data_IF_005320622591
#
_entry.id   IF_005320622591
#
_cell.length_a   1.000
_cell.length_b   1.000
_cell.length_c   1.000
_cell.angle_alpha   90.00
_cell.angle_beta   90.00
_cell.angle_gamma   90.00
#
_symmetry.space_group_name_H-M   'P 1'
#
loop_
_entity.id
_entity.type
_entity.pdbx_description
1 polymer ?
#
# COMPACT_ATOMS: atom_id res chain seq x y z
N UNK A 1 27.05 -17.15 8.08
CA UNK A 1 25.37 -17.60 8.84
C UNK A 1 24.69 -16.45 8.08
N UNK A 2 23.29 -17.48 7.81
CA UNK A 2 22.36 -16.71 6.97
C UNK A 2 21.58 -15.01 7.93
N UNK A 3 22.06 -13.74 7.30
CA UNK A 3 21.48 -12.61 8.19
C UNK A 3 20.13 -12.63 8.81
N UNK A 4 19.13 -12.86 8.22
CA UNK A 4 18.08 -13.58 8.74
C UNK A 4 17.55 -14.11 10.22
N UNK A 5 18.58 -15.68 10.11
CA UNK A 5 19.08 -16.30 11.28
C UNK A 5 19.31 -15.87 12.67
N UNK A 6 20.44 -14.66 12.23
CA UNK A 6 21.27 -14.02 13.04
C UNK A 6 19.73 -13.04 14.21
N UNK A 7 19.45 -12.43 13.31
CA UNK A 7 18.55 -11.43 13.84
C UNK A 7 17.41 -12.17 14.72
N UNK A 8 16.87 -13.23 14.40
CA UNK A 8 16.10 -14.19 15.21
C UNK A 8 16.64 -14.82 16.23
N UNK A 9 17.72 -15.12 16.38
CA UNK A 9 18.84 -15.74 17.58
C UNK A 9 18.20 -17.50 17.31
N UNK A 10 17.84 -17.77 16.21
CA UNK A 10 17.47 -18.73 15.91
C UNK A 10 18.77 -20.57 16.50
N UNK A 11 18.36 -21.18 17.20
CA UNK A 11 19.41 -22.18 17.29
C UNK A 11 19.33 -23.25 16.49
N UNK A 12 20.83 -23.12 15.76
CA UNK A 12 20.95 -24.52 14.62
C UNK A 12 19.88 -25.66 14.50
N UNK A 13 20.43 -26.33 16.20
CA UNK A 13 20.18 -27.56 16.09
C UNK A 13 19.02 -27.78 16.26
N UNK A 14 17.79 -27.15 17.57
CA UNK A 14 16.35 -27.03 17.10
C UNK A 14 15.73 -26.33 15.60
N UNK A 15 16.65 -25.38 15.33
CA UNK A 15 15.99 -25.01 13.67
C UNK A 15 16.42 -26.48 12.71
N UNK A 16 17.10 -27.08 12.90
CA UNK A 16 17.29 -28.67 11.90
C UNK A 16 16.38 -29.67 11.76
N UNK A 17 16.23 -29.65 13.59
CA UNK A 17 15.27 -30.41 14.07
C UNK A 17 13.59 -30.63 12.96
N UNK A 18 12.87 -28.80 13.42
CA UNK A 18 11.92 -28.52 13.37
C UNK A 18 11.82 -28.49 11.64
N UNK A 19 12.76 -28.52 10.50
CA UNK A 19 13.09 -28.78 9.24
C UNK A 19 12.93 -30.10 8.73
N UNK A 20 13.64 -31.09 9.26
CA UNK A 20 13.66 -32.09 9.50
C UNK A 20 12.26 -32.77 9.32
N UNK A 21 11.44 -32.34 10.52
CA UNK A 21 10.06 -32.92 10.89
C UNK A 21 9.30 -32.51 9.88
N UNK A 22 9.31 -31.49 9.82
CA UNK A 22 8.41 -30.63 8.49
C UNK A 22 8.79 -31.31 7.11
N UNK A 23 9.38 -31.58 6.55
CA UNK A 23 9.98 -32.40 5.73
C UNK A 23 9.84 -33.84 5.43
N UNK A 24 9.99 -34.73 6.63
CA UNK A 24 9.44 -35.97 6.95
C UNK A 24 8.00 -35.98 6.57
N UNK A 25 7.00 -35.28 7.20
CA UNK A 25 5.59 -34.86 6.93
C UNK A 25 4.97 -34.70 5.54
N UNK A 26 5.92 -33.40 5.32
CA UNK A 26 5.68 -33.20 3.62
C UNK A 26 5.80 -34.43 2.83
N UNK A 27 6.77 -34.91 2.40
CA UNK A 27 7.12 -36.31 2.03
C UNK A 27 6.07 -37.22 1.97
N UNK A 28 5.70 -37.38 3.66
CA UNK A 28 4.52 -38.51 3.60
C UNK A 28 5.25 -39.50 4.44
N UNK A 29 6.76 -39.61 5.24
CA UNK A 29 7.09 -40.49 5.34
C UNK A 29 6.63 -40.15 7.10
N UNK A 30 6.16 -39.23 7.86
CA UNK A 30 5.42 -39.10 8.93
C UNK A 30 3.90 -38.86 8.82
N UNK A 31 3.90 -39.41 9.89
CA UNK A 31 2.02 -38.93 10.23
C UNK A 31 2.00 -37.62 11.23
N UNK A 32 1.03 -37.00 10.99
CA UNK A 32 0.79 -35.34 11.54
C UNK A 32 1.03 -36.31 13.38
N UNK A 33 0.08 -37.14 13.78
CA UNK A 33 0.61 -37.66 15.53
C UNK A 33 1.81 -37.77 15.46
N UNK A 34 2.84 -38.74 14.74
CA UNK A 34 3.77 -39.04 14.99
C UNK A 34 4.80 -38.08 14.75
N UNK A 35 4.95 -36.99 13.73
CA UNK A 35 5.39 -35.85 13.71
C UNK A 35 5.12 -34.89 15.31
N UNK A 36 4.00 -34.50 15.32
CA UNK A 36 3.47 -33.87 16.34
C UNK A 36 4.22 -34.30 18.10
N UNK A 37 4.30 -35.94 18.11
CA UNK A 37 5.15 -36.30 19.20
C UNK A 37 6.43 -36.35 18.97
N UNK A 38 7.25 -36.29 18.30
CA UNK A 38 8.99 -35.78 17.49
C UNK A 38 9.07 -34.36 18.14
N UNK A 39 7.77 -33.57 17.57
CA UNK A 39 8.41 -32.57 18.30
C UNK A 39 8.29 -32.52 19.87
N UNK A 40 7.57 -32.72 20.14
CA UNK A 40 6.64 -32.68 21.98
C UNK A 40 8.33 -33.39 22.71
N UNK A 41 8.82 -34.37 22.52
CA UNK A 41 9.93 -35.23 22.74
C UNK A 41 11.03 -34.46 23.23
N UNK A 42 11.20 -33.95 21.11
CA UNK A 42 12.87 -33.19 21.11
C UNK A 42 12.84 -31.82 21.52
N UNK A 43 11.47 -31.16 20.80
CA UNK A 43 12.14 -29.39 21.56
C UNK A 43 11.09 -29.17 22.30
N UNK A 44 10.53 -29.61 23.07
CA UNK A 44 9.44 -29.56 23.88
C UNK A 44 8.44 -28.11 23.38
N UNK A 45 9.57 -26.65 23.30
CA UNK A 45 8.85 -26.19 22.81
C UNK A 45 9.22 -25.61 21.28
N UNK A 46 7.95 -24.85 20.73
CA UNK A 46 8.85 -24.03 19.64
C UNK A 46 8.31 -22.46 19.56
N UNK A 47 9.20 -21.62 19.45
CA UNK A 47 8.96 -20.29 19.12
C UNK A 47 8.20 -19.76 18.07
N UNK A 48 7.55 -18.51 18.25
CA UNK A 48 6.75 -17.98 16.69
C UNK A 48 8.49 -17.87 15.73
N UNK A 49 8.79 -17.41 15.95
CA UNK A 49 10.37 -16.80 15.25
C UNK A 49 10.97 -18.45 14.54
N UNK A 50 11.24 -19.32 15.17
CA UNK A 50 11.60 -20.99 15.22
C UNK A 50 10.64 -21.39 14.30
N UNK A 51 9.58 -21.23 14.40
CA UNK A 51 8.44 -22.15 13.17
C UNK A 51 8.59 -20.91 12.21
N UNK A 52 8.29 -19.96 12.17
CA UNK A 52 8.77 -19.16 10.74
C UNK A 52 9.64 -18.74 10.07
N UNK A 53 10.71 -18.98 10.89
CA UNK A 53 12.27 -19.23 10.26
C UNK A 53 12.19 -20.37 9.39
N UNK A 54 12.41 -21.58 10.08
CA UNK A 54 11.50 -22.72 9.33
C UNK A 54 11.24 -22.84 8.23
N UNK A 55 9.49 -22.15 7.97
CA UNK A 55 8.58 -21.92 7.24
C UNK A 55 9.73 -21.43 5.69
N UNK A 56 10.32 -20.16 6.19
CA UNK A 56 11.43 -19.24 5.18
C UNK A 56 12.22 -20.32 4.64
N UNK A 57 12.96 -21.45 5.12
CA UNK A 57 14.27 -22.11 4.70
C UNK A 57 13.94 -22.97 3.81
N UNK A 58 12.26 -23.69 4.19
CA UNK A 58 11.96 -24.72 2.84
C UNK A 58 11.87 -23.51 1.61
N UNK A 59 11.85 -22.60 1.67
CA UNK A 59 11.86 -21.74 0.62
C UNK A 59 12.64 -22.34 -1.08
N UNK A 60 12.61 -22.53 -1.73
CA UNK A 60 13.45 -23.20 -3.17
C UNK A 60 13.44 -24.65 -3.09
N UNK A 61 12.65 -25.85 -1.87
CA UNK A 61 12.88 -27.13 -2.15
C UNK A 61 11.08 -27.49 -2.21
N UNK A 62 10.27 -26.76 -1.92
CA UNK A 62 8.54 -27.05 -1.83
C UNK A 62 8.02 -25.31 -3.36
N UNK A 63 7.64 -25.86 -3.25
CA UNK A 63 6.50 -24.60 -4.34
C UNK A 63 5.32 -23.75 -3.02
N UNK A 64 5.13 -22.71 -3.16
CA UNK A 64 4.22 -22.16 -2.17
C UNK A 64 2.85 -22.42 -2.08
N UNK A 65 2.92 -23.01 -3.34
CA UNK A 65 1.09 -23.78 -3.07
C UNK A 65 0.93 -24.71 -2.61
N UNK A 66 2.37 -26.12 -2.66
CA UNK A 66 2.08 -26.87 -2.26
C UNK A 66 2.05 -27.36 -0.27
N UNK A 67 2.93 -25.49 0.09
CA UNK A 67 2.82 -25.37 1.37
C UNK A 67 1.73 -24.57 2.07
N UNK A 68 1.02 -24.08 1.00
CA UNK A 68 -0.29 -23.52 1.22
C UNK A 68 -1.09 -24.43 1.68
N UNK A 69 -1.44 -25.28 0.92
CA UNK A 69 -2.08 -26.60 1.28
C UNK A 69 -2.25 -26.74 2.04
N UNK A 70 -1.16 -27.56 2.85
CA UNK A 70 -0.73 -28.32 3.76
C UNK A 70 -0.66 -27.29 5.14
N UNK A 71 -1.00 -26.08 5.34
CA UNK A 71 -0.48 -24.79 6.03
C UNK A 71 -1.37 -25.22 7.80
N UNK A 72 -2.22 -25.24 7.36
CA UNK A 72 -3.40 -26.05 8.58
C UNK A 72 -2.52 -27.40 9.39
N UNK A 73 -2.54 -28.33 8.19
CA UNK A 73 -1.66 -29.69 9.38
C UNK A 73 -0.37 -29.29 9.56
N UNK A 74 0.71 -28.22 9.13
CA UNK A 74 1.63 -27.87 9.51
C UNK A 74 1.57 -26.83 10.77
N UNK A 75 0.94 -26.49 11.59
CA UNK A 75 0.20 -25.82 11.87
C UNK A 75 0.02 -26.65 13.15
N UNK A 76 -1.09 -27.77 12.76
CA UNK A 76 -1.68 -28.35 14.00
C UNK A 76 -0.22 -29.94 14.26
N UNK A 77 0.68 -29.94 13.39
CA UNK A 77 2.27 -30.45 13.65
C UNK A 77 2.29 -29.70 14.82
N UNK A 78 2.15 -28.68 15.28
CA UNK A 78 2.62 -27.88 16.16
C UNK A 78 2.06 -27.41 17.63
N UNK A 79 0.74 -28.34 17.35
CA UNK A 79 -0.01 -28.19 18.59
C UNK A 79 0.08 -28.90 19.79
N UNK A 80 0.09 -27.48 20.49
CA UNK A 80 0.31 -27.94 22.20
C UNK A 80 2.46 -27.78 22.13
N UNK A 81 2.90 -27.26 20.97
CA UNK A 81 4.51 -26.88 20.86
C UNK A 81 4.73 -25.64 20.82
N UNK A 82 4.12 -25.42 19.65
CA UNK A 82 4.10 -23.76 19.37
C UNK A 82 3.42 -23.32 20.60
N UNK A 83 4.60 -21.94 21.20
CA UNK A 83 4.86 -21.20 22.44
C UNK A 83 3.83 -19.80 21.91
N UNK A 84 2.37 -19.10 22.15
CA UNK A 84 1.92 -18.11 22.39
C UNK A 84 2.79 -17.20 22.96
N UNK A 85 3.41 -16.01 22.27
CA UNK A 85 4.33 -14.87 22.83
C UNK A 85 3.14 -14.15 23.44
N UNK A 86 3.17 -14.15 24.96
CA UNK A 86 2.57 -12.66 25.20
C UNK A 86 3.46 -11.34 25.32
N UNK A 87 3.52 -10.89 24.10
CA UNK A 87 4.29 -9.61 23.86
C UNK A 87 3.15 -8.23 23.93
N UNK A 88 3.73 -7.38 25.09
CA UNK A 88 3.34 -6.00 25.52
C UNK A 88 3.40 -5.11 24.38
N UNK A 89 2.88 -4.89 23.26
CA UNK A 89 2.89 -3.50 22.48
C UNK A 89 2.91 -2.26 23.09
N UNK A 90 3.70 -1.02 23.17
CA UNK A 90 3.41 0.11 23.54
C UNK A 90 2.27 0.62 23.00
N UNK A 91 1.46 1.26 23.73
CA UNK A 91 0.07 2.37 23.15
C UNK A 91 0.92 2.85 22.03
N UNK A 92 0.14 3.11 21.20
CA UNK A 92 0.27 3.98 19.38
C UNK A 92 1.88 3.31 19.19
N UNK A 93 1.67 2.00 19.00
CA UNK A 93 3.25 1.04 18.47
C UNK A 93 2.08 0.79 17.27
N UNK A 94 2.57 0.12 15.92
CA UNK A 94 2.09 -0.13 14.96
C UNK A 94 1.37 -1.61 15.08
N UNK A 95 2.06 -2.24 15.97
CA UNK A 95 1.59 -3.40 16.53
C UNK A 95 0.35 -3.55 17.11
N UNK A 96 0.27 -2.92 18.09
CA UNK A 96 -0.45 -2.43 19.15
C UNK A 96 -1.68 -1.79 18.30
N UNK A 97 -1.83 -1.22 17.05
CA UNK A 97 -2.93 -0.84 16.24
C UNK A 97 -3.30 -2.07 15.36
N UNK A 98 -2.64 -2.94 14.95
CA UNK A 98 -3.06 -4.41 14.57
C UNK A 98 -3.28 -5.20 15.56
N UNK A 99 -3.04 -5.42 17.05
CA UNK A 99 -4.11 -6.25 18.11
C UNK A 99 -5.15 -5.26 18.23
N UNK A 100 -5.02 -4.06 18.99
CA UNK A 100 -6.55 -3.77 18.72
C UNK A 100 -7.68 -3.83 17.87
N UNK A 101 -7.29 -3.89 16.05
CA UNK A 101 -8.08 -3.81 15.04
C UNK A 101 -8.61 -5.97 15.09
N UNK A 102 -7.72 -6.37 15.37
CA UNK A 102 -8.22 -8.01 15.51
C UNK A 102 -8.94 -8.28 16.66
N UNK A 103 -8.57 -7.36 18.10
CA UNK A 103 -9.94 -7.60 19.27
C UNK A 103 -11.09 -7.06 18.86
N UNK A 104 -11.14 -5.70 18.12
CA UNK A 104 -11.85 -4.65 17.66
C UNK A 104 -13.39 -6.20 16.79
N UNK A 105 -12.05 -6.31 15.63
CA UNK A 105 -13.23 -7.39 14.39
C UNK A 105 -13.78 -8.67 15.58
N UNK A 106 -12.81 -9.38 16.48
CA UNK A 106 -13.76 -10.51 16.96
C UNK A 106 -14.74 -10.13 17.82
N UNK A 107 -14.96 -8.58 18.46
CA UNK A 107 -16.02 -8.62 19.26
C UNK A 107 -17.42 -8.41 17.58
N UNK A 108 -17.26 -7.73 16.68
CA UNK A 108 -17.58 -8.27 15.73
C UNK A 108 -18.05 -9.80 15.36
N UNK A 109 -17.19 -10.33 15.12
CA UNK A 109 -17.48 -12.17 14.45
C UNK A 109 -18.39 -12.45 15.66
N UNK A 110 -18.36 -12.08 17.42
CA UNK A 110 -19.35 -12.73 18.18
C UNK A 110 -20.75 -11.83 18.23
N UNK A 111 -21.04 -11.17 17.62
CA UNK A 111 -22.09 -10.19 17.42
C UNK A 111 -22.70 -10.92 16.38
N UNK A 112 -21.68 -11.62 15.07
CA UNK A 112 -22.06 -12.06 13.98
C UNK A 112 -22.76 -13.75 14.65
N UNK A 113 -21.94 -14.38 15.34
CA UNK A 113 -22.38 -15.71 15.96
C UNK A 113 -23.96 -15.36 17.05
N UNK A 114 -24.33 -14.60 17.80
CA UNK A 114 -25.01 -14.15 18.55
C UNK A 114 -26.20 -13.67 17.58
N UNK A 115 -26.25 -13.30 16.06
CA UNK A 115 -27.13 -13.12 15.47
C UNK A 115 -27.80 -14.54 14.67
N UNK A 116 -26.56 -15.45 14.48
CA UNK A 116 -26.81 -16.79 13.90
C UNK A 116 -27.77 -17.70 14.45
N UNK A 117 -27.71 -17.68 15.70
CA UNK A 117 -28.65 -17.99 16.94
C UNK A 117 -30.74 -18.08 17.30
N UNK A 118 -30.25 -16.61 16.53
CA UNK A 118 -31.59 -16.23 16.54
C UNK A 118 -32.79 -16.52 15.13
N UNK A 119 -33.98 -17.25 15.83
CA UNK A 119 -34.94 -18.01 14.94
C UNK A 119 -35.39 -16.88 13.73
N UNK A 120 -35.40 -15.42 13.95
CA UNK A 120 -36.08 -14.77 12.87
C UNK A 120 -34.53 -14.16 12.17
N UNK A 121 -34.52 -14.16 11.11
CA UNK A 121 -34.06 -13.24 10.44
C UNK A 121 -34.52 -11.74 10.42
N UNK A 122 -33.40 -10.69 10.85
CA UNK A 122 -33.87 -9.76 10.68
C UNK A 122 -32.32 -8.74 9.92
N UNK A 123 -33.01 -8.44 8.77
CA UNK A 123 -31.38 -7.50 7.82
C UNK A 123 -30.50 -6.37 8.45
N UNK A 124 -31.13 -5.44 9.27
CA UNK A 124 -30.66 -4.42 9.57
C UNK A 124 -29.18 -5.03 10.88
N UNK A 125 -29.49 -5.49 11.69
CA UNK A 125 -28.38 -6.22 12.78
C UNK A 125 -26.96 -6.65 11.68
N UNK A 126 -27.48 -7.21 10.47
CA UNK A 126 -26.49 -8.15 10.18
C UNK A 126 -25.69 -7.00 8.85
N UNK A 127 -26.22 -5.83 8.35
CA UNK A 127 -26.23 -4.69 7.55
C UNK A 127 -24.66 -4.02 8.32
N UNK A 128 -25.23 -3.62 9.45
CA UNK A 128 -24.22 -2.93 11.00
C UNK A 128 -23.12 -3.85 10.95
N UNK A 129 -22.75 -5.47 10.97
CA UNK A 129 -21.84 -6.67 11.37
C UNK A 129 -21.53 -6.38 10.19
N UNK A 130 -21.59 -6.70 8.56
CA UNK A 130 -21.25 -6.76 7.37
C UNK A 130 -20.22 -5.30 7.10
N UNK A 131 -21.08 -4.24 7.61
CA UNK A 131 -20.66 -2.91 7.36
C UNK A 131 -19.15 -2.64 8.40
N UNK A 132 -19.07 -3.53 9.48
CA UNK A 132 -17.51 -3.71 10.01
C UNK A 132 -16.42 -3.70 9.41
N UNK A 133 -17.26 -5.58 9.23
CA UNK A 133 -16.30 -6.72 8.43
C UNK A 133 -16.10 -6.18 7.49
N UNK A 134 -16.16 -5.16 6.58
CA UNK A 134 -15.69 -4.93 5.19
C UNK A 134 -14.78 -3.78 5.48
N UNK A 135 -14.58 -3.07 7.26
CA UNK A 135 -13.48 -2.12 6.81
C UNK A 135 -12.85 -3.00 7.49
N UNK A 136 -12.37 -4.41 7.51
CA UNK A 136 -11.25 -5.19 7.51
C UNK A 136 -10.54 -5.25 6.64
N UNK A 137 -10.90 -4.92 5.09
CA UNK A 137 -10.47 -4.93 4.09
C UNK A 137 -9.02 -3.67 3.97
N UNK A 138 -9.10 -2.71 5.09
CA UNK A 138 -8.50 -1.27 5.44
C UNK A 138 -7.18 -2.40 6.35
N UNK A 139 -7.06 -2.82 7.50
CA UNK A 139 -6.62 -3.76 8.21
C UNK A 139 -5.57 -4.70 7.50
N UNK A 140 -6.01 -5.22 6.27
CA UNK A 140 -5.63 -6.00 5.12
C UNK A 140 -4.27 -5.49 4.38
N UNK A 141 -5.12 -4.09 4.07
CA UNK A 141 -3.97 -3.46 3.25
C UNK A 141 -3.00 -3.03 3.77
N UNK A 142 -3.01 -2.32 5.37
CA UNK A 142 -1.93 -1.68 6.09
C UNK A 142 -0.94 -2.68 6.25
N UNK A 143 -1.30 -4.17 6.23
CA UNK A 143 -0.69 -5.21 6.20
C UNK A 143 0.18 -5.31 5.37
N UNK A 144 -0.52 -5.28 3.89
CA UNK A 144 -0.27 -5.40 2.44
C UNK A 144 0.81 -4.96 2.10
N UNK A 145 0.72 -3.58 2.88
CA UNK A 145 1.30 -2.29 2.24
C UNK A 145 2.48 -1.48 2.87
N UNK A 146 2.87 -2.34 4.15
CA UNK A 146 3.25 -1.30 5.24
C UNK A 146 4.40 -2.70 5.95
N UNK A 147 3.15 -3.72 6.59
CA UNK A 147 4.49 -4.54 7.24
C UNK A 147 5.04 -5.46 6.51
N UNK A 148 4.89 -6.25 5.25
CA UNK A 148 4.84 -7.05 4.63
C UNK A 148 6.28 -6.70 3.66
N UNK A 149 6.62 -5.56 2.88
CA UNK A 149 7.87 -4.69 2.80
C UNK A 149 8.48 -4.42 3.53
N UNK A 150 8.48 -4.48 5.00
CA UNK A 150 9.21 -4.17 5.90
C UNK A 150 9.83 -5.74 6.28
N UNK A 151 8.78 -6.86 6.24
CA UNK A 151 9.42 -8.16 6.84
C UNK A 151 9.96 -8.30 5.58
N UNK A 152 10.16 -8.24 3.98
CA UNK A 152 10.29 -8.93 2.91
C UNK A 152 12.15 -8.09 2.54
N UNK A 153 12.25 -6.49 3.04
CA UNK A 153 13.23 -6.26 3.33
C UNK A 153 14.66 -7.00 4.16
N UNK A 154 13.81 -7.75 5.17
CA UNK A 154 15.06 -8.65 5.97
C UNK A 154 14.68 -10.10 5.97
N UNK A 155 14.26 -10.45 4.39
CA UNK A 155 14.03 -11.73 4.17
C UNK A 155 12.92 -12.74 4.47
N UNK A 156 12.40 -11.92 4.92
CA UNK A 156 10.78 -12.80 5.18
C UNK A 156 10.52 -12.73 4.59
N UNK A 157 10.53 -14.02 3.28
CA UNK A 157 9.22 -13.48 2.13
C UNK A 157 8.36 -14.73 1.70
N UNK A 158 8.66 -15.27 2.52
CA UNK A 158 7.55 -16.70 2.10
C UNK A 158 6.70 -16.76 3.26
N UNK A 159 6.80 -16.30 4.22
CA UNK A 159 5.87 -15.97 5.20
C UNK A 159 4.98 -15.41 4.85
N UNK A 160 5.20 -13.74 4.24
CA UNK A 160 4.50 -13.05 3.97
C UNK A 160 3.58 -13.14 2.65
N UNK A 161 4.28 -13.94 1.61
CA UNK A 161 3.75 -14.40 0.82
C UNK A 161 2.31 -15.73 1.16
N UNK A 162 2.64 -15.95 2.41
CA UNK A 162 1.55 -17.45 2.20
C UNK A 162 0.90 -16.72 2.93
N UNK A 163 1.03 -15.66 4.09
CA UNK A 163 -0.23 -14.62 4.62
C UNK A 163 -0.96 -14.31 3.52
N UNK A 164 -0.82 -13.37 2.54
CA UNK A 164 -1.00 -12.97 1.52
C UNK A 164 -2.08 -13.29 1.14
N UNK A 165 -2.18 -14.78 1.14
CA UNK A 165 -3.50 -15.65 0.07
C UNK A 165 -4.59 -15.90 1.40
N UNK A 166 -4.04 -16.07 2.35
CA UNK A 166 -5.09 -16.04 3.89
C UNK A 166 -6.18 -14.62 3.53
N UNK A 167 -5.51 -13.61 3.66
CA UNK A 167 -6.10 -12.06 3.24
C UNK A 167 -6.82 -12.18 1.58
N UNK A 168 -6.83 -12.65 1.42
CA UNK A 168 -7.44 -12.68 -0.03
C UNK A 168 -8.65 -13.43 0.39
N UNK A 169 -7.99 -15.04 0.93
CA UNK A 169 -9.17 -15.94 1.15
C UNK A 169 -10.64 -14.98 1.92
N UNK A 170 -10.09 -14.34 3.42
CA UNK A 170 -10.75 -13.48 4.37
C UNK A 170 -11.42 -12.54 3.31
N UNK A 171 -10.90 -11.59 2.49
CA UNK A 171 -11.48 -10.65 1.84
C UNK A 171 -12.31 -11.12 1.39
N UNK A 172 -12.24 -11.72 0.18
CA UNK A 172 -13.20 -12.40 -0.94
C UNK A 172 -14.56 -13.28 -0.23
N UNK A 173 -14.03 -14.37 0.86
CA UNK A 173 -15.42 -14.50 1.67
C UNK A 173 -16.49 -13.19 2.54
N UNK A 174 -15.84 -12.30 3.07
CA UNK A 174 -16.31 -11.35 3.12
C UNK A 174 -17.64 -10.83 2.33
N UNK A 175 -16.88 -10.28 1.07
CA UNK A 175 -17.05 -9.56 0.11
C UNK A 175 -18.33 -10.39 -0.63
N UNK A 176 -18.13 -11.84 -0.87
CA UNK A 176 -19.16 -12.47 -1.15
C UNK A 176 -20.61 -12.73 -0.29
N UNK A 177 -20.31 -13.02 1.28
CA UNK A 177 -20.99 -13.12 1.99
C UNK A 177 -22.09 -11.71 2.05
N UNK A 178 -21.51 -10.33 2.00
CA UNK A 178 -22.37 -9.09 2.26
C UNK A 178 -22.75 -8.84 0.59
N UNK A 179 -22.03 -9.63 -0.43
CA UNK A 179 -23.05 -9.36 -1.31
C UNK A 179 -24.77 -10.12 -1.71
N UNK A 180 -24.03 -11.64 -1.09
CA UNK A 180 -25.73 -12.05 -1.11
C UNK A 180 -26.55 -11.47 0.17
N UNK A 181 -25.69 -10.83 1.10
CA UNK A 181 -26.90 -10.06 2.34
C UNK A 181 -27.76 -9.04 1.17
N UNK A 182 -26.84 -8.06 0.52
CA UNK A 182 -27.64 -7.54 -0.17
C UNK A 182 -28.55 -7.45 -1.11
N UNK A 183 -28.39 -8.60 -1.59
CA UNK A 183 -29.04 -9.13 -3.23
C UNK A 183 -30.51 -10.06 -2.46
N UNK A 184 -30.82 -9.79 -1.19
CA UNK A 184 -31.43 -10.27 -0.51
C UNK A 184 -31.76 -11.87 -0.37
N UNK A 185 -30.53 -12.71 -0.37
CA UNK A 185 -30.05 -14.09 -0.88
C UNK A 185 -30.28 -14.53 0.74
N UNK A 186 -30.99 -14.82 1.52
CA UNK A 186 -30.58 -14.61 3.09
C UNK A 186 -30.17 -16.23 3.40
N UNK A 187 -30.70 -17.31 2.59
CA UNK A 187 -30.54 -18.82 3.45
C UNK A 187 -28.63 -19.04 2.66
N UNK A 188 -28.34 -18.51 1.74
CA UNK A 188 -27.36 -18.48 1.17
C UNK A 188 -26.13 -17.89 2.12
N UNK A 189 -26.53 -16.60 2.44
CA UNK A 189 -25.65 -15.90 3.12
C UNK A 189 -25.76 -16.32 4.55
N UNK A 190 -26.71 -16.65 5.30
CA UNK A 190 -26.52 -17.35 6.95
C UNK A 190 -25.70 -19.14 6.69
N UNK A 191 -25.17 -19.29 5.62
CA UNK A 191 -24.75 -20.86 5.14
C UNK A 191 -23.38 -20.19 4.84
N UNK A 192 -22.89 -18.89 4.48
CA UNK A 192 -21.76 -18.64 4.10
C UNK A 192 -21.09 -17.83 5.32
N UNK A 193 -21.56 -17.42 6.60
CA UNK A 193 -21.47 -17.01 7.18
C UNK A 193 -20.45 -17.95 8.41
N UNK A 194 -20.64 -18.96 8.79
CA UNK A 194 -19.65 -19.75 9.16
C UNK A 194 -18.57 -19.78 9.06
N UNK A 195 -18.29 -20.04 7.52
CA UNK A 195 -17.39 -20.18 6.71
C UNK A 195 -16.42 -19.04 6.83
N UNK A 196 -17.19 -17.72 6.76
CA UNK A 196 -16.31 -16.34 6.70
C UNK A 196 -15.87 -16.31 8.07
N UNK A 197 -16.82 -16.46 8.97
CA UNK A 197 -15.63 -16.38 10.19
C UNK A 197 -15.14 -17.00 10.78
N UNK A 198 -14.92 -18.10 10.14
CA UNK A 198 -13.83 -19.51 10.45
C UNK A 198 -12.46 -19.06 9.91
N UNK A 199 -12.22 -18.55 8.94
CA UNK A 199 -11.30 -17.87 7.69
C UNK A 199 -10.36 -16.29 8.43
N UNK A 200 -11.90 -16.09 9.21
CA UNK A 200 -11.20 -14.70 10.00
C UNK A 200 -10.62 -14.41 11.31
N UNK A 201 -11.04 -15.52 12.05
CA UNK A 201 -10.66 -16.11 12.84
C UNK A 201 -9.59 -17.00 13.05
N UNK A 202 -9.29 -17.55 11.84
CA UNK A 202 -8.53 -18.75 11.44
C UNK A 202 -6.58 -17.46 10.95
N UNK A 203 -6.87 -16.18 10.51
CA UNK A 203 -5.84 -15.42 10.07
C UNK A 203 -5.68 -14.65 11.06
N UNK A 204 -6.74 -14.45 11.77
CA UNK A 204 -6.26 -13.93 12.99
C UNK A 204 -5.43 -14.14 14.32
N UNK A 205 -5.65 -15.59 14.01
CA UNK A 205 -5.08 -16.78 15.13
C UNK A 205 -3.45 -16.59 14.61
N UNK A 206 -3.17 -16.89 13.18
CA UNK A 206 -2.32 -16.66 12.41
C UNK A 206 -1.29 -15.26 12.91
N UNK A 207 -1.79 -14.54 12.76
CA UNK A 207 -1.53 -12.72 13.24
C UNK A 207 -0.60 -13.02 14.44
N UNK A 208 -1.52 -13.02 15.18
CA UNK A 208 -1.18 -13.03 16.97
C UNK A 208 -0.11 -14.01 17.18
N UNK A 209 -0.52 -15.19 16.78
CA UNK A 209 0.62 -16.24 17.18
C UNK A 209 2.15 -16.46 16.43
N UNK A 210 1.66 -15.92 15.23
CA UNK A 210 3.15 -16.03 14.66
C UNK A 210 3.83 -14.26 13.75
N UNK A 211 3.30 -14.18 13.11
CA UNK A 211 3.16 -12.82 12.23
C UNK A 211 3.59 -11.72 13.40
N UNK A 212 2.70 -10.83 14.06
CA UNK A 212 3.10 -10.03 15.23
C UNK A 212 4.25 -10.50 16.04
N UNK A 213 4.40 -11.12 16.77
CA UNK A 213 5.38 -11.62 17.38
C UNK A 213 7.12 -11.62 16.72
N UNK A 214 6.87 -12.16 15.42
CA UNK A 214 7.99 -12.55 14.67
C UNK A 214 8.52 -11.21 14.32
N UNK A 215 7.39 -10.41 13.91
CA UNK A 215 7.82 -8.88 13.17
C UNK A 215 8.14 -7.82 15.04
N UNK A 216 7.51 -7.94 15.57
CA UNK A 216 8.58 -7.40 17.10
C UNK A 216 10.02 -7.41 17.13
N UNK A 217 10.56 -8.76 17.35
CA UNK A 217 11.73 -9.31 16.72
C UNK A 217 12.59 -8.85 16.13
N UNK A 218 11.97 -9.20 14.40
CA UNK A 218 12.28 -8.53 13.41
C UNK A 218 12.75 -7.03 12.90
N UNK A 219 11.93 -6.23 13.23
CA UNK A 219 11.63 -4.81 12.73
C UNK A 219 12.43 -3.96 13.89
N UNK A 220 13.40 -2.81 13.95
CA UNK A 220 13.65 -1.54 14.32
C UNK A 220 12.31 -0.82 14.62
N UNK A 221 12.80 0.21 16.36
CA UNK A 221 11.94 1.18 16.39
C UNK A 221 12.30 2.25 15.55
N UNK A 222 12.91 2.69 14.92
CA UNK A 222 12.83 3.27 13.37
C UNK A 222 12.18 2.81 12.48
N UNK A 223 12.07 1.71 12.36
CA UNK A 223 11.30 0.81 10.95
C UNK A 223 9.35 0.70 11.03
N UNK A 224 9.40 0.67 12.76
CA UNK A 224 8.03 0.80 13.67
C UNK A 224 7.62 2.63 13.33
N UNK A 225 8.36 3.58 13.64
CA UNK A 225 8.32 5.28 13.69
C UNK A 225 7.92 5.52 12.08
N UNK A 226 8.77 5.10 11.26
CA UNK A 226 8.13 5.25 9.92
C UNK A 226 6.78 4.15 9.20
N UNK A 227 6.93 3.17 10.26
CA UNK A 227 5.56 2.79 9.29
C UNK A 227 4.37 3.42 10.24
N UNK A 228 4.06 3.80 11.34
CA UNK A 228 3.64 4.79 12.03
C UNK A 228 2.76 5.70 11.03
N UNK A 229 3.48 6.17 11.06
CA UNK A 229 3.38 7.45 9.72
C UNK A 229 2.91 7.59 8.26
N UNK A 230 3.05 6.36 7.96
CA UNK A 230 2.52 5.70 6.47
C UNK A 230 1.10 5.07 6.63
N UNK A 231 0.86 4.13 8.20
CA UNK A 231 -0.30 3.75 8.31
C UNK A 231 -1.63 4.57 8.35
N UNK A 232 -1.23 5.86 8.69
CA UNK A 232 -2.02 7.14 9.04
C UNK A 232 -2.52 7.49 7.19
N UNK A 233 -1.95 7.13 6.57
CA UNK A 233 -2.46 7.71 4.99
C UNK A 233 -3.18 6.12 4.32
N UNK A 234 -3.26 5.10 5.07
CA UNK A 234 -4.16 3.81 4.99
C UNK A 234 -5.47 3.99 5.39
N UNK A 235 -5.09 4.46 6.68
CA UNK A 235 -6.51 4.06 7.75
C UNK A 235 -6.24 3.02 8.66
N UNK A 236 -7.32 2.89 9.89
CA UNK A 236 -7.22 1.82 10.80
C UNK A 236 -8.90 1.48 10.38
N UNK A 237 -9.05 -0.09 10.71
CA UNK A 237 -10.11 -0.74 10.52
C UNK A 237 -10.46 -0.79 11.57
N UNK A 238 -12.68 -0.62 11.93
CA UNK A 238 -13.26 -0.72 13.01
C UNK A 238 -12.52 0.72 14.16
N UNK A 239 -11.51 0.66 14.45
CA UNK A 239 -10.97 1.52 15.58
C UNK A 239 -10.79 2.84 15.23
N UNK A 240 -10.82 3.84 15.83
CA UNK A 240 -10.62 5.55 15.68
C UNK A 240 -8.83 5.48 15.75
N UNK A 241 -8.10 6.21 14.41
CA UNK A 241 -6.82 6.13 14.32
C UNK A 241 -6.01 6.54 15.85
N UNK A 242 -5.30 5.88 16.02
CA UNK A 242 -4.22 6.14 17.10
C UNK A 242 -3.36 7.77 17.05
N UNK A 243 -2.81 7.11 17.52
CA UNK A 243 -1.57 8.45 17.56
C UNK A 243 -0.43 7.90 17.11
N UNK A 244 0.47 8.78 16.71
CA UNK A 244 1.96 8.20 16.01
C UNK A 244 3.24 7.93 16.93
N UNK A 245 3.50 6.64 16.94
CA UNK A 245 4.07 5.74 17.65
C UNK A 245 5.44 6.42 18.43
N UNK A 246 5.51 7.16 19.06
CA UNK A 246 7.33 7.68 19.33
C UNK A 246 8.29 7.11 20.50
N UNK A 247 9.14 7.42 19.95
CA UNK A 247 10.68 6.80 20.36
C UNK A 247 11.21 7.56 21.09
N UNK A 248 11.54 7.86 22.32
CA UNK A 248 12.37 9.14 22.92
C UNK A 248 13.86 8.81 21.68
N UNK A 249 14.59 10.17 21.61
CA UNK A 249 15.82 9.97 20.76
C UNK A 249 15.70 10.05 19.23
N UNK A 250 14.24 9.26 18.55
CA UNK A 250 14.25 8.97 17.62
C UNK A 250 13.04 10.31 16.48
N UNK A 251 11.68 10.43 16.97
CA UNK A 251 11.43 10.76 16.71
C UNK A 251 10.46 12.12 17.55
N UNK A 252 11.00 12.40 18.65
CA UNK A 252 10.72 13.46 19.82
C UNK A 252 9.27 14.54 19.18
N UNK A 253 9.75 15.01 18.19
CA UNK A 253 8.58 15.79 17.96
C UNK A 253 7.59 15.55 17.44
N UNK A 254 6.79 13.90 16.93
CA UNK A 254 5.59 13.33 16.57
C UNK A 254 4.87 13.55 18.49
N UNK A 255 5.91 13.75 19.58
CA UNK A 255 4.84 13.49 20.65
C UNK A 255 3.63 14.50 20.96
N UNK A 256 4.22 15.80 19.98
CA UNK A 256 3.84 17.53 19.88
C UNK A 256 2.45 16.87 19.17
N UNK A 257 2.26 15.95 17.50
CA UNK A 257 1.87 16.04 17.27
C UNK A 257 0.50 14.90 17.84
N UNK A 258 0.73 14.17 19.05
CA UNK A 258 -0.21 13.34 19.47
C UNK A 258 -0.52 14.39 20.68
N UNK A 259 -0.39 14.99 21.53
CA UNK A 259 -1.03 16.29 22.61
C UNK A 259 -1.83 17.09 21.83
N UNK A 260 -2.09 17.28 20.18
CA UNK A 260 -2.99 18.49 20.07
C UNK A 260 -3.72 17.69 19.32
N UNK A 261 -4.76 16.15 19.60
CA UNK A 261 -6.09 15.94 18.94
C UNK A 261 -7.15 16.77 19.56
N UNK A 262 -6.94 17.58 20.23
CA UNK A 262 -8.24 18.49 20.81
C UNK A 262 -7.49 20.37 20.82
N UNK A 263 -7.78 20.94 19.39
CA UNK A 263 -7.60 22.09 19.80
C UNK A 263 -6.84 22.40 17.56
N UNK A 264 -7.88 23.56 16.92
CA UNK A 264 -7.31 23.98 16.06
C UNK A 264 -6.31 24.91 16.09
N UNK A 265 -5.38 25.22 14.81
CA UNK A 265 -4.76 26.33 14.47
C UNK A 265 -3.25 26.44 15.21
N UNK A 266 -2.43 26.70 13.94
CA UNK A 266 -1.15 27.59 14.01
C UNK A 266 0.06 27.30 15.06
N UNK A 267 1.05 27.13 13.89
CA UNK A 267 2.71 27.88 14.49
C UNK A 267 3.35 26.69 13.82
N UNK A 268 3.88 26.70 12.86
CA UNK A 268 5.22 25.59 12.24
C UNK A 268 6.63 26.54 13.34
N UNK A 269 7.00 25.89 14.27
CA UNK A 269 8.05 25.74 15.44
C UNK A 269 9.18 26.14 14.46
N UNK A 270 9.84 26.87 15.43
CA UNK A 270 11.78 27.39 14.76
C UNK A 270 12.33 25.99 14.68
N UNK A 271 12.03 24.96 15.23
CA UNK A 271 12.62 23.70 15.59
C UNK A 271 12.82 22.99 14.07
N UNK A 272 11.49 22.62 13.04
CA UNK A 272 11.36 22.37 12.17
C UNK A 272 12.19 23.25 11.15
N UNK A 273 12.36 24.20 11.00
CA UNK A 273 13.32 25.08 10.36
C UNK A 273 14.63 24.89 10.23
N UNK A 274 15.24 24.86 11.85
CA UNK A 274 16.50 24.11 12.10
C UNK A 274 17.19 22.68 11.74
N UNK A 275 16.21 22.31 11.71
CA UNK A 275 16.17 20.40 11.32
C UNK A 275 16.07 20.63 10.12
N UNK A 276 15.60 21.34 8.90
CA UNK A 276 15.42 21.57 7.87
C UNK A 276 16.96 22.40 7.13
N UNK A 277 17.18 22.98 8.00
CA UNK A 277 18.62 23.94 8.05
C UNK A 277 20.30 23.12 8.01
N UNK A 278 19.46 22.15 9.09
CA UNK A 278 20.50 20.53 9.32
C UNK A 278 20.89 19.91 8.02
N UNK A 279 19.15 19.45 7.19
CA UNK A 279 18.92 18.76 6.14
C UNK A 279 19.73 19.89 4.84
N UNK A 280 19.22 21.08 4.75
CA UNK A 280 19.44 21.65 3.62
C UNK A 280 20.97 21.67 3.77
N UNK A 281 21.67 21.95 4.40
CA UNK A 281 23.66 21.82 4.61
C UNK A 281 23.95 20.67 4.26
N UNK A 282 23.42 19.12 4.44
CA UNK A 282 23.81 17.84 3.74
C UNK A 282 23.18 17.91 2.24
N UNK A 283 22.25 18.08 1.99
CA UNK A 283 21.80 18.32 0.49
C UNK A 283 22.11 19.12 -0.46
N UNK A 284 22.31 20.74 0.27
CA UNK A 284 22.59 21.80 -0.73
C UNK A 284 24.14 22.07 -0.20
N UNK A 285 24.96 21.54 -0.59
CA UNK A 285 26.32 22.15 -0.90
C UNK A 285 26.68 23.66 -0.92
N UNK A 286 27.90 24.43 -0.67
CA UNK A 286 27.61 25.78 -0.62
C UNK A 286 27.93 26.15 -2.10
N UNK A 287 26.79 27.18 -2.05
CA UNK A 287 26.60 28.21 -3.10
C UNK A 287 27.99 28.31 -3.97
N UNK A 288 27.47 27.37 -5.17
CA UNK A 288 28.59 27.31 -6.37
C UNK A 288 28.04 25.92 -7.27
N UNK A 289 27.60 26.02 -7.92
CA UNK A 289 27.03 24.81 -8.91
C UNK A 289 27.74 23.60 -8.79
N UNK A 290 27.37 22.49 -8.54
CA UNK A 290 27.48 21.14 -8.71
C UNK A 290 26.86 20.61 -9.55
N UNK A 291 27.00 19.75 -10.38
CA UNK A 291 26.23 19.11 -11.63
C UNK A 291 25.27 18.25 -11.11
N UNK A 292 24.00 18.33 -10.68
CA UNK A 292 23.51 16.73 -10.31
C UNK A 292 23.83 15.78 -11.04
N UNK A 293 24.53 14.42 -11.15
CA UNK A 293 24.81 13.49 -11.93
C UNK A 293 23.64 12.67 -12.21
N UNK A 294 23.50 12.31 -13.31
CA UNK A 294 22.29 11.41 -14.17
C UNK A 294 21.69 10.49 -13.49
N UNK A 295 22.99 9.59 -12.34
CA UNK A 295 22.65 8.66 -11.22
C UNK A 295 22.38 9.28 -9.90
N UNK A 296 22.29 10.75 -9.67
CA UNK A 296 21.72 10.85 -8.44
C UNK A 296 19.94 10.72 -7.94
N UNK A 297 20.30 9.96 -7.31
CA UNK A 297 18.71 9.64 -6.47
C UNK A 297 18.54 11.22 -5.77
N UNK A 298 17.11 11.00 -6.47
CA UNK A 298 16.18 12.21 -5.73
C UNK A 298 15.07 11.57 -4.54
N UNK A 299 15.32 12.17 -3.94
CA UNK A 299 14.00 12.32 -2.71
C UNK A 299 12.68 13.25 -3.25
N UNK A 300 11.73 12.40 -3.70
CA UNK A 300 10.23 12.93 -4.52
C UNK A 300 9.66 12.63 -2.75
N UNK A 301 8.35 13.54 -2.98
CA UNK A 301 7.10 13.22 -1.92
C UNK A 301 6.67 12.28 -1.33
N UNK A 302 6.35 11.05 -2.73
CA UNK A 302 6.49 10.01 -2.41
C UNK A 302 7.06 8.68 -3.24
N UNK A 303 8.49 8.52 -2.79
CA UNK A 303 9.79 7.89 -3.16
C UNK A 303 10.85 8.28 -3.38
N UNK A 304 11.71 7.67 -4.56
CA UNK A 304 12.94 8.13 -4.77
C UNK A 304 13.42 7.97 -5.72
N UNK A 305 13.93 8.61 -6.83
CA UNK A 305 13.89 8.37 -8.14
C UNK A 305 15.44 9.28 -8.98
N UNK A 306 16.11 8.60 -9.32
CA UNK A 306 16.73 8.95 -10.47
C UNK A 306 16.57 10.30 -11.59
N UNK A 307 16.99 11.44 -11.96
CA UNK A 307 16.65 11.93 -12.75
C UNK A 307 16.40 11.61 -13.93
N UNK A 308 17.08 10.71 -14.76
CA UNK A 308 16.95 9.77 -15.65
C UNK A 308 15.44 9.54 -15.61
N UNK A 309 14.92 8.18 -14.39
CA UNK A 309 13.93 7.61 -14.18
C UNK A 309 12.90 8.86 -14.47
N UNK A 310 12.54 9.62 -14.02
CA UNK A 310 12.34 10.97 -13.96
C UNK A 310 11.53 11.26 -15.26
N UNK A 311 12.71 11.64 -16.11
CA UNK A 311 12.53 12.09 -17.67
C UNK A 311 12.10 10.15 -18.46
N UNK A 312 12.29 9.42 -18.04
CA UNK A 312 11.57 8.20 -18.42
C UNK A 312 10.18 8.28 -18.10
N UNK A 313 9.77 8.25 -17.38
CA UNK A 313 8.15 8.35 -16.71
C UNK A 313 7.32 9.72 -17.29
N UNK A 314 7.81 10.40 -17.42
CA UNK A 314 7.58 11.52 -18.39
C UNK A 314 7.28 10.95 -19.79
N UNK A 315 8.10 10.66 -20.67
CA UNK A 315 8.16 9.99 -21.69
C UNK A 315 7.21 8.56 -21.95
N UNK A 316 7.20 8.00 -21.08
CA UNK A 316 6.55 6.51 -21.00
C UNK A 316 5.02 7.06 -20.65
N UNK A 317 4.15 8.40 -20.38
CA UNK A 317 3.00 7.92 -19.66
C UNK A 317 1.80 8.13 -21.29
N UNK A 318 0.71 7.69 -20.76
CA UNK A 318 -0.08 7.68 -22.30
C UNK A 318 -0.54 9.39 -22.44
N UNK A 319 -0.43 10.34 -21.70
CA UNK A 319 -1.13 11.16 -22.21
C UNK A 319 0.23 12.82 -22.34
N UNK A 320 0.08 13.46 -23.05
CA UNK A 320 0.97 14.83 -23.15
C UNK A 320 0.87 16.01 -22.32
N UNK A 321 2.37 15.96 -21.64
CA UNK A 321 2.07 16.91 -20.60
C UNK A 321 2.82 18.22 -20.52
N UNK A 322 2.31 20.08 -20.99
CA UNK A 322 2.81 20.89 -20.76
C UNK A 322 2.79 21.57 -19.30
N UNK A 323 4.06 22.18 -18.70
CA UNK A 323 3.76 23.29 -17.56
C UNK A 323 4.50 24.31 -17.48
N UNK A 324 3.52 25.14 -17.04
CA UNK A 324 3.80 26.91 -17.29
C UNK A 324 4.10 27.18 -15.78
N UNK A 325 5.25 28.03 -15.27
CA UNK A 325 5.40 28.43 -14.12
C UNK A 325 4.59 29.66 -13.41
N UNK A 326 4.54 30.09 -12.03
CA UNK A 326 3.79 30.94 -11.82
C UNK A 326 3.99 32.67 -12.30
N UNK A 327 5.57 32.60 -13.19
CA UNK A 327 5.53 33.60 -13.94
C UNK A 327 5.31 33.81 -15.28
N UNK A 328 4.42 32.73 -15.84
CA UNK A 328 3.76 32.44 -17.02
C UNK A 328 4.76 32.34 -18.33
N UNK A 329 5.84 31.55 -17.65
CA UNK A 329 6.99 31.17 -18.80
C UNK A 329 7.19 29.11 -18.59
N UNK A 330 6.98 28.57 -19.75
CA UNK A 330 6.82 27.56 -20.50
C UNK A 330 8.14 26.96 -19.74
N UNK A 331 8.02 25.83 -18.81
CA UNK A 331 9.18 25.35 -17.81
C UNK A 331 9.54 24.22 -18.20
N UNK A 332 8.18 22.95 -19.27
CA UNK A 332 8.27 21.40 -19.26
C UNK A 332 7.53 21.66 -20.08
N UNK A 333 7.48 20.29 -20.99
CA UNK A 333 6.70 19.59 -21.71
C UNK A 333 7.27 17.93 -21.72
N UNK A 334 6.43 17.14 -21.93
CA UNK A 334 6.67 15.69 -21.88
C UNK A 334 7.26 15.39 -23.38
N UNK A 335 8.03 14.53 -23.67
CA UNK A 335 8.31 13.95 -25.35
C UNK A 335 8.43 12.92 -25.78
N UNK A 336 6.75 12.34 -25.52
CA UNK A 336 6.16 11.62 -25.72
C UNK A 336 6.18 11.02 -27.45
N UNK A 337 6.53 9.64 -27.72
CA UNK A 337 6.15 9.17 -29.20
C UNK A 337 5.52 9.46 -30.22
N UNK A 338 3.98 9.44 -29.26
CA UNK A 338 2.61 9.45 -29.31
C UNK A 338 1.53 10.74 -29.67
N UNK A 339 2.99 12.08 -29.55
CA UNK A 339 2.33 13.85 -29.21
C UNK A 339 1.69 14.11 -29.68
N UNK A 340 0.28 14.28 -28.97
CA UNK A 340 -0.94 15.63 -29.95
C UNK A 340 -0.56 16.04 -30.85
N UNK A 341 0.23 16.95 -30.07
CA UNK A 341 0.09 18.36 -31.09
C UNK A 341 2.54 18.41 -30.77
N UNK A 342 2.74 18.91 -32.25
CA UNK A 342 4.51 19.67 -31.65
C UNK A 342 4.87 20.39 -30.67
N UNK A 343 5.95 20.50 -30.22
CA UNK A 343 6.77 21.32 -29.46
C UNK A 343 8.00 21.24 -29.41
N UNK A 344 8.64 22.62 -30.00
CA UNK A 344 10.22 22.66 -30.29
C UNK A 344 10.78 23.19 -28.63
N UNK A 345 12.05 22.38 -28.66
CA UNK A 345 12.67 23.07 -27.54
C UNK A 345 12.96 24.63 -26.77
N UNK A 346 12.56 25.26 -28.31
CA UNK A 346 13.02 27.05 -28.49
C UNK A 346 11.90 27.34 -27.47
N UNK A 347 10.76 26.43 -27.07
CA UNK A 347 9.61 26.85 -26.64
C UNK A 347 9.90 27.16 -24.67
N UNK A 348 11.37 26.76 -24.41
CA UNK A 348 11.18 26.86 -23.01
C UNK A 348 11.67 28.30 -22.63
N UNK A 349 11.27 28.65 -21.52
CA UNK A 349 11.60 30.03 -21.28
C UNK A 349 10.83 30.99 -21.87
N UNK A 350 9.80 30.72 -22.88
CA UNK A 350 8.98 31.86 -23.70
C UNK A 350 7.45 31.86 -22.45
N UNK A 351 6.91 32.80 -22.93
CA UNK A 351 5.55 33.54 -22.20
C UNK A 351 4.73 32.65 -22.83
N UNK A 352 3.83 31.75 -21.98
CA UNK A 352 2.65 31.27 -23.16
C UNK A 352 2.03 32.12 -23.84
N UNK A 353 1.30 33.29 -23.60
CA UNK A 353 0.34 34.05 -24.41
C UNK A 353 0.94 33.78 -25.81
N UNK A 354 2.84 34.17 -25.99
CA UNK A 354 3.52 34.07 -26.96
C UNK A 354 3.23 33.06 -27.71
N UNK A 355 2.95 31.73 -27.27
CA UNK A 355 3.02 30.65 -28.11
C UNK A 355 1.48 29.97 -28.42
N UNK A 356 0.66 31.61 -28.12
CA UNK A 356 -0.53 30.99 -28.89
C UNK A 356 -1.13 31.71 -30.06
N UNK A 357 -1.54 31.86 -30.87
CA UNK A 357 -2.58 32.88 -31.84
C UNK A 357 -2.78 34.21 -31.31
N UNK A 358 -3.14 34.70 -31.38
CA UNK A 358 -3.89 36.16 -31.09
C UNK A 358 -5.42 36.17 -30.75
N UNK A 359 -5.77 35.30 -31.49
CA UNK A 359 -7.42 34.93 -31.13
C UNK A 359 -7.60 34.33 -30.24
N UNK A 360 -6.83 33.95 -29.55
CA UNK A 360 -6.88 32.78 -28.57
C UNK A 360 -6.38 33.11 -27.10
N UNK A 361 -5.08 34.53 -27.34
CA UNK A 361 -4.55 34.93 -25.95
C UNK A 361 -5.38 35.00 -25.20
N UNK A 362 -6.34 35.77 -25.39
CA UNK A 362 -7.24 36.05 -24.38
C UNK A 362 -8.10 34.96 -23.07
N UNK A 363 -8.14 34.20 -24.00
CA UNK A 363 -8.50 32.82 -23.43
C UNK A 363 -7.94 32.74 -22.22
N UNK A 364 -6.02 32.30 -23.20
CA UNK A 364 -5.19 31.81 -22.06
C UNK A 364 -4.73 32.59 -20.83
N UNK A 365 -4.53 34.27 -21.22
CA UNK A 365 -5.13 35.07 -20.12
C UNK A 365 -5.85 34.77 -19.05
N UNK A 366 -7.20 34.47 -19.49
CA UNK A 366 -8.37 34.49 -18.26
C UNK A 366 -7.99 33.34 -17.75
N UNK A 367 -7.59 32.00 -18.36
CA UNK A 367 -7.36 31.36 -17.51
C UNK A 367 -6.76 31.35 -16.53
N UNK A 368 -5.45 31.69 -16.58
CA UNK A 368 -4.20 32.04 -15.92
C UNK A 368 -4.66 32.93 -15.14
N UNK A 369 -5.19 34.05 -15.30
CA UNK A 369 -6.04 34.85 -13.97
C UNK A 369 -6.91 33.92 -13.00
N UNK A 370 -8.43 33.73 -13.42
CA UNK A 370 -8.93 32.41 -13.16
C UNK A 370 -8.24 31.85 -12.38
N UNK A 371 -7.38 30.78 -12.19
CA UNK A 371 -6.53 30.16 -11.66
C UNK A 371 -5.60 30.37 -10.31
N UNK A 372 -5.01 31.84 -10.83
CA UNK A 372 -3.96 32.61 -9.75
C UNK A 372 -5.19 33.22 -8.89
N UNK A 373 -5.79 33.44 -9.12
CA UNK A 373 -6.91 34.46 -7.92
C UNK A 373 -8.40 32.94 -6.69
N UNK A 374 -7.73 31.79 -7.47
CA UNK A 374 -8.23 30.95 -6.82
C UNK A 374 -10.38 30.47 -7.49
N UNK A 375 -11.03 31.37 -7.97
CA UNK A 375 -12.08 30.95 -8.94
C UNK A 375 -12.24 29.72 -9.69
N UNK A 376 -10.95 29.27 -10.52
CA UNK A 376 -11.33 28.30 -10.56
C UNK A 376 -9.93 26.97 -10.31
N UNK A 377 -9.96 25.92 -10.33
CA UNK A 377 -8.65 24.77 -10.40
C UNK A 377 -8.06 24.12 -11.69
N UNK A 378 -9.66 24.32 -12.56
CA UNK A 378 -9.54 23.34 -13.69
C UNK A 378 -10.41 23.92 -14.90
N UNK A 379 -9.73 23.54 -16.22
CA UNK A 379 -10.18 24.17 -17.29
C UNK A 379 -10.60 22.79 -18.36
N UNK A 380 -11.36 22.18 -18.86
CA UNK A 380 -11.35 21.35 -19.46
C UNK A 380 -12.28 21.59 -21.27
N UNK A 381 -11.61 20.80 -22.50
CA UNK A 381 -12.32 21.01 -23.94
C UNK A 381 -11.75 19.52 -24.40
N UNK A 382 -12.67 19.18 -25.37
CA UNK A 382 -12.20 18.30 -26.55
C UNK A 382 -12.63 18.61 -27.58
N UNK A 383 -11.48 17.75 -28.56
CA UNK A 383 -12.01 17.99 -30.00
C UNK A 383 -12.55 16.13 -30.68
N UNK A 384 -13.33 16.17 -31.17
CA UNK A 384 -13.97 15.15 -31.51
C UNK A 384 -13.98 15.92 -33.66
N UNK A 385 -12.98 14.70 -33.65
CA UNK A 385 -13.43 13.98 -35.21
C UNK A 385 -13.30 13.12 -35.70
N UNK A 386 -13.62 12.92 -36.60
CA UNK A 386 -14.19 11.10 -37.61
C UNK A 386 -12.55 10.38 -37.25
N UNK A 387 -12.98 9.39 -36.13
CA UNK A 387 -12.19 8.84 -35.86
C UNK A 387 -10.88 9.03 -35.04
N UNK A 388 -11.06 10.13 -34.76
CA UNK A 388 -10.13 10.64 -33.06
C UNK A 388 -10.91 12.03 -32.28
N UNK A 389 -10.96 11.44 -30.80
CA UNK A 389 -11.08 12.02 -29.58
C UNK A 389 -9.80 12.40 -29.46
N UNK A 390 -9.26 13.65 -28.66
CA UNK A 390 -9.02 14.46 -28.23
C UNK A 390 -9.13 15.11 -26.66
N UNK A 391 -8.99 14.59 -25.85
CA UNK A 391 -9.49 15.31 -24.71
C UNK A 391 -8.32 16.25 -24.48
N UNK A 392 -8.69 17.45 -23.40
CA UNK A 392 -7.13 18.41 -22.61
C UNK A 392 -7.75 18.88 -21.70
N UNK A 393 -7.23 18.78 -20.92
CA UNK A 393 -7.55 19.73 -19.22
C UNK A 393 -6.24 20.32 -18.59
N UNK A 394 -6.96 21.39 -18.57
CA UNK A 394 -5.80 22.59 -17.92
C UNK A 394 -5.78 22.17 -16.18
N UNK A 395 -4.80 22.40 -15.54
CA UNK A 395 -4.72 21.99 -14.07
C UNK A 395 -4.66 23.39 -13.24
N UNK A 396 -4.91 24.55 -12.33
CA UNK A 396 -3.90 25.01 -11.31
C UNK A 396 -2.79 23.81 -11.04
N UNK A 397 -1.77 24.24 -10.58
CA UNK A 397 -0.84 23.71 -9.63
C UNK A 397 -1.09 25.07 -8.77
N UNK A 398 -0.62 24.17 -7.29
CA UNK A 398 -0.81 24.81 -6.47
C UNK A 398 -0.04 23.77 -5.31
N UNK A 399 0.94 24.91 -4.25
CA UNK A 399 1.76 24.07 -3.14
C UNK A 399 0.56 23.76 -2.19
N UNK A 400 1.48 22.92 -1.05
CA UNK A 400 0.29 22.51 0.08
C UNK A 400 -0.30 23.85 1.14
N UNK A 401 0.13 25.14 0.57
CA UNK A 401 -0.55 26.21 1.26
C UNK A 401 -1.83 27.08 0.59
N UNK A 402 -2.00 26.63 -0.55
CA UNK A 402 -2.94 26.63 -1.76
C UNK A 402 -2.06 27.89 -2.38
N UNK A 403 -0.80 28.24 -2.66
CA UNK A 403 -0.34 29.02 -3.66
C UNK A 403 -0.35 28.73 -4.45
N UNK A 404 -0.87 29.66 -5.69
CA UNK A 404 -0.40 29.25 -6.92
C UNK A 404 0.43 29.18 -7.30
N UNK A 405 1.09 27.95 -8.29
CA UNK A 405 2.83 27.58 -8.70
C UNK A 405 2.53 27.64 -10.38
N UNK A 406 1.57 27.40 -10.73
CA UNK A 406 1.63 27.40 -12.85
C UNK A 406 0.16 26.86 -12.81
N UNK A 407 0.32 26.32 -13.96
CA UNK A 407 -0.71 25.95 -14.88
C UNK A 407 0.12 24.59 -15.50
N UNK A 408 -0.71 23.50 -15.24
CA UNK A 408 -0.32 21.92 -15.76
C UNK A 408 -1.55 21.42 -17.34
N UNK A 409 -0.67 21.45 -18.23
CA UNK A 409 -1.67 20.94 -19.38
C UNK A 409 -1.60 19.87 -19.67
N UNK A 410 -2.54 18.97 -19.41
CA UNK A 410 -2.88 17.85 -19.54
C UNK A 410 -3.41 17.11 -21.13
N UNK A 411 -3.24 16.14 -22.41
CA UNK A 411 -3.73 16.02 -23.42
C UNK A 411 -3.49 14.69 -23.53
N UNK A 412 -4.82 13.99 -23.87
CA UNK A 412 -4.86 12.75 -24.44
C UNK A 412 -5.69 12.33 -25.59
N UNK A 413 -4.74 11.71 -26.13
CA UNK A 413 -5.90 10.47 -27.13
C UNK A 413 -7.01 9.36 -26.40
N UNK A 414 -8.09 9.74 -26.28
CA UNK A 414 -9.23 8.18 -25.45
C UNK A 414 -9.93 7.97 -26.39
N UNK A 415 -9.27 8.24 -28.21
CA UNK A 415 -10.52 7.00 -28.84
C UNK A 415 -10.29 5.71 -28.26
N UNK A 416 -9.28 5.18 -28.18
CA UNK A 416 -9.38 3.90 -27.88
C UNK A 416 -9.93 3.48 -26.86
N UNK A 417 -10.09 4.58 -25.50
CA UNK A 417 -10.46 4.23 -24.06
C UNK A 417 -11.98 4.37 -24.39
N UNK A 418 -12.42 5.24 -25.20
CA UNK A 418 -13.81 5.11 -25.86
C UNK A 418 -14.24 3.84 -26.53
N UNK A 419 -13.61 3.10 -27.01
CA UNK A 419 -14.10 1.83 -27.77
C UNK A 419 -14.02 0.73 -26.76
N UNK A 420 -13.30 0.94 -25.67
CA UNK A 420 -13.46 0.21 -24.19
C UNK A 420 -14.76 -0.28 -24.05
N UNK A 421 -15.52 -1.77 -23.85
CA UNK A 421 -16.50 -2.16 -23.88
C UNK A 421 -16.47 -3.00 -22.39
N UNK A 422 -17.32 -3.46 -21.81
CA UNK A 422 -17.59 -5.00 -20.72
C UNK A 422 -16.47 -4.59 -19.32
N UNK A 423 -15.84 -5.61 -19.13
CA UNK A 423 -14.83 -5.84 -17.83
C UNK A 423 -13.94 -6.71 -18.05
N UNK A 424 -12.57 -5.93 -18.22
CA UNK A 424 -10.94 -6.96 -18.02
C UNK A 424 -10.23 -6.50 -17.19
N UNK A 425 -10.76 -7.88 -16.08
CA UNK A 425 -10.19 -7.99 -15.47
C UNK A 425 -8.40 -8.90 -14.89
N UNK A 426 -7.94 -9.45 -16.04
CA UNK A 426 -6.89 -10.39 -15.82
C UNK A 426 -6.18 -9.98 -17.70
N UNK A 427 -4.89 -10.38 -17.09
CA UNK A 427 -4.37 -9.38 -18.41
C UNK A 427 -4.19 -10.78 -19.08
N UNK A 428 -4.53 -10.15 -20.72
CA UNK A 428 -4.65 -11.23 -21.80
C UNK A 428 -3.49 -10.37 -22.89
N UNK A 429 -2.48 -11.40 -23.32
CA UNK A 429 -1.26 -10.52 -23.95
C UNK A 429 -1.84 -10.83 -25.85
N UNK A 430 -2.60 -9.73 -25.64
CA UNK A 430 -2.75 -9.44 -27.24
C UNK A 430 -1.94 -9.07 -28.12
N UNK A 431 -1.62 -9.64 -29.44
CA UNK A 431 -0.19 -9.59 -29.86
C UNK A 431 -0.63 -8.75 -31.43
N UNK A 432 -2.26 -7.65 -30.89
CA UNK A 432 -1.81 -6.05 -31.85
C UNK A 432 -1.31 -5.09 -31.06
N UNK A 433 -0.02 -5.16 -31.78
CA UNK A 433 0.60 -3.78 -31.31
C UNK A 433 -0.11 -2.25 -31.44
N UNK A 434 -0.65 -1.60 -30.57
CA UNK A 434 -1.52 -0.51 -30.61
C UNK A 434 -0.45 0.51 -30.94
N UNK A 435 -0.78 0.48 -32.57
CA UNK A 435 -0.35 1.91 -33.59
C UNK A 435 -1.16 2.73 -33.41
N UNK A 436 -0.62 3.73 -32.47
CA UNK A 436 -1.51 5.09 -32.51
C UNK A 436 -1.59 5.41 -33.88
N UNK A 437 -2.49 6.23 -34.40
CA UNK A 437 -2.61 6.82 -35.78
C UNK A 437 -1.65 7.67 -36.22
N UNK A 438 -0.86 8.08 -36.49
CA UNK A 438 0.42 8.83 -36.53
C UNK A 438 -0.05 9.85 -37.32
N UNK A 439 -1.03 10.66 -37.34
CA UNK A 439 -1.38 11.39 -38.25
C UNK A 439 -0.96 12.70 -37.23
N UNK A 440 -0.29 13.32 -37.17
CA UNK A 440 0.03 14.78 -36.91
C UNK A 440 -0.83 15.59 -37.54
N UNK A 441 -1.85 16.33 -36.59
CA UNK A 441 -2.72 17.35 -37.03
C UNK A 441 -1.92 18.58 -36.98
N UNK A 442 -1.96 19.08 -38.39
CA UNK A 442 -1.31 20.40 -38.95
C UNK A 442 -1.95 21.20 -38.71
#
# INVERSE_FOLDING_TARGET
MNPLQQKLDINNERYRIIVSIKEDYLDGKLSLEEGNRILKEKLGTCTPDEFAYAEQSLKGVYKDEEILDKMDDLLNLFDGVLVRAENEYPENHPLWAYLEEINAVEKVALEADELLKQDKFIKNPWLGVFDSLAEWRIHLSRKQNQLYPMLENHGFDRPTRIMWTFDKGVRDSISASYTLLREDKYEEFLASVPETLAKLRDLNSKELEVLLPTSFKLLSDEEFVRMSKNDHEIGYAIINAPGLYVVPGINDSAALLNGNAAGHNSAVSNELLNDLAGLLSKYVGPVGGVPVGKDTVLDVATGKLTLEQINLLFRHLPVDLSYVDENELVKFYSDTPHRIFPRSANVIGREVKNCHPAKSVHVVEEIVETFRSGEQSQAEFWINKPGLFIYVIYTAVRDENGKFRGVLEMMQDCTHIRELEGSCTLLTWDKTDFVGDNQRIY
#
